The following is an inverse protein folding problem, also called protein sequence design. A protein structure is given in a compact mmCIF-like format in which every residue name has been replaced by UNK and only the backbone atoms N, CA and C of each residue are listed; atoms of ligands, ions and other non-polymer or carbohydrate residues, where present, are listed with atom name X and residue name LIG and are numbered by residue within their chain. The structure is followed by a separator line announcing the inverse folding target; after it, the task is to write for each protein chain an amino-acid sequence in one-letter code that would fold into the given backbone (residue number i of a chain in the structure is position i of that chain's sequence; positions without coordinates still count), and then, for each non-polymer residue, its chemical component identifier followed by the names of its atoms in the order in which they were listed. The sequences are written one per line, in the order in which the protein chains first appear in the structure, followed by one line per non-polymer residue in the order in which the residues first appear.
data_IF_755598555623
#
_entry.id   IF_755598555623
#
_cell.length_a   1.000
_cell.length_b   1.000
_cell.length_c   1.000
_cell.angle_alpha   90.00
_cell.angle_beta   90.00
_cell.angle_gamma   90.00
#
_symmetry.space_group_name_H-M   'P 1'
#
loop_
_entity.id
_entity.type
_entity.pdbx_description
1 polymer ?
#
# COMPACT_ATOMS: atom_id res chain seq x y z
N UNK A 1 -1.98 -16.79 32.00
CA UNK A 1 -1.81 -17.23 30.60
C UNK A 1 -1.71 -15.98 29.59
N UNK A 2 -0.72 -16.02 28.96
CA UNK A 2 -0.12 -14.54 28.10
C UNK A 2 -0.66 -13.76 27.59
N UNK A 3 -0.76 -12.35 27.81
CA UNK A 3 -1.27 -11.37 26.89
C UNK A 3 0.02 -11.49 26.27
N UNK A 4 -0.18 -12.08 24.53
CA UNK A 4 -0.05 -11.40 23.28
C UNK A 4 0.62 -9.96 23.26
N UNK A 5 1.48 -9.97 23.57
CA UNK A 5 2.18 -8.04 22.92
C UNK A 5 1.87 -8.37 21.52
N UNK A 6 0.72 -8.11 21.05
CA UNK A 6 0.63 -7.39 19.06
C UNK A 6 2.12 -6.60 19.10
N UNK A 7 2.92 -7.01 18.86
CA UNK A 7 3.85 -5.80 18.30
C UNK A 7 3.09 -5.70 16.65
N UNK A 8 2.52 -4.52 17.07
CA UNK A 8 2.17 -3.64 15.82
C UNK A 8 3.66 -3.54 15.01
N UNK A 9 4.37 -4.41 14.33
CA UNK A 9 5.50 -4.13 13.51
C UNK A 9 4.88 -2.89 12.48
N UNK A 10 5.45 -2.15 12.85
CA UNK A 10 5.09 -0.90 11.68
C UNK A 10 5.35 -0.96 10.34
N UNK A 11 4.65 -1.57 9.36
CA UNK A 11 5.69 -1.95 8.31
C UNK A 11 5.38 -1.12 7.42
N UNK A 12 6.52 -0.70 6.97
CA UNK A 12 7.06 0.61 6.50
C UNK A 12 7.05 0.09 4.96
N UNK A 13 6.20 0.72 4.07
CA UNK A 13 6.96 0.47 2.68
C UNK A 13 7.10 1.94 1.69
N UNK A 14 7.91 1.91 0.80
CA UNK A 14 7.70 3.28 -0.38
C UNK A 14 7.23 2.49 -1.86
N UNK A 15 6.62 3.95 -2.11
CA UNK A 15 5.50 3.81 -3.52
C UNK A 15 6.25 5.07 -4.16
N UNK A 16 6.59 4.84 -5.47
CA UNK A 16 6.98 5.50 -6.37
C UNK A 16 6.27 5.10 -7.70
N UNK A 17 6.22 6.98 -7.82
CA UNK A 17 5.01 7.24 -9.41
C UNK A 17 6.22 7.44 -10.52
N UNK A 18 6.46 6.20 -11.13
CA UNK A 18 7.18 6.45 -12.25
C UNK A 18 6.24 6.94 -13.64
N UNK A 19 5.14 6.82 -13.17
CA UNK A 19 4.48 7.54 -14.51
C UNK A 19 4.35 8.75 -14.73
N UNK A 20 3.27 9.25 -15.69
CA UNK A 20 3.42 11.04 -16.01
C UNK A 20 1.77 11.41 -15.28
N UNK A 21 1.27 10.53 -14.69
CA UNK A 21 -0.23 10.77 -13.88
C UNK A 21 -0.03 11.03 -12.12
N UNK A 22 -0.49 12.08 -11.89
CA UNK A 22 -0.33 11.73 -10.40
C UNK A 22 -1.39 10.48 -9.66
N UNK A 23 -0.50 10.21 -8.66
CA UNK A 23 -1.87 9.03 -7.96
C UNK A 23 -2.05 9.70 -6.70
N UNK A 24 -3.51 9.38 -6.99
CA UNK A 24 -4.29 10.04 -5.84
C UNK A 24 -4.54 8.65 -4.78
N UNK A 25 -4.44 7.61 -4.59
CA UNK A 25 -4.80 6.92 -3.61
C UNK A 25 -4.12 5.59 -4.37
N UNK A 26 -3.82 4.91 -3.21
CA UNK A 26 -3.37 3.36 -2.90
C UNK A 26 -3.86 2.39 -2.67
N UNK A 27 -4.81 1.61 -3.57
CA UNK A 27 -5.58 0.49 -2.85
C UNK A 27 -4.62 -0.36 -2.44
N UNK A 28 -5.45 -1.83 -1.20
CA UNK A 28 -5.28 -2.71 -1.49
C UNK A 28 -6.46 -3.94 -0.90
N UNK A 29 -6.00 -4.82 -1.27
CA UNK A 29 -7.01 -6.44 -1.37
C UNK A 29 -6.33 -7.78 -1.32
N UNK A 30 -7.00 -8.39 0.18
CA UNK A 30 -6.47 -9.79 0.17
C UNK A 30 -7.42 -10.91 -1.16
N UNK A 31 -8.21 -10.04 -2.16
CA UNK A 31 -9.14 -10.92 -2.57
C UNK A 31 -9.19 -10.63 -3.97
N UNK A 32 -9.03 -8.98 -4.45
CA UNK A 32 -9.05 -8.30 -5.73
C UNK A 32 -10.78 -8.13 -5.76
N UNK A 33 -11.28 -8.04 -5.10
CA UNK A 33 -12.98 -7.66 -5.04
C UNK A 33 -13.12 -6.45 -3.80
N UNK A 34 -13.02 -6.58 -2.54
CA UNK A 34 -13.05 -5.35 -1.35
C UNK A 34 -11.76 -4.56 -1.67
N UNK A 35 -11.54 -3.63 -1.89
CA UNK A 35 -10.72 -2.74 -1.75
C UNK A 35 -10.03 -1.83 -0.53
N UNK A 36 -9.51 -1.60 -0.15
CA UNK A 36 -9.32 -0.69 1.38
C UNK A 36 -8.10 0.54 0.27
N UNK A 37 -7.73 1.35 0.87
CA UNK A 37 -7.28 2.62 0.53
C UNK A 37 -6.19 2.97 1.15
N UNK A 38 -5.06 3.32 1.32
CA UNK A 38 -3.89 4.12 2.03
C UNK A 38 -3.64 5.49 1.79
N UNK A 39 -4.08 6.32 3.21
CA UNK A 39 -4.25 8.34 2.78
C UNK A 39 -2.99 8.54 2.42
N UNK A 40 -2.62 9.17 1.43
CA UNK A 40 -1.64 9.70 0.80
C UNK A 40 -1.40 10.86 0.73
N UNK A 41 -1.90 11.59 1.42
CA UNK A 41 -2.33 12.86 1.53
C UNK A 41 -2.81 13.76 0.51
N UNK A 42 -2.03 14.52 -0.28
CA UNK A 42 -2.03 15.03 -1.46
C UNK A 42 -2.16 14.19 -2.71
N UNK A 43 -1.55 12.95 -2.57
CA UNK A 43 -1.30 12.34 -3.52
C UNK A 43 0.44 11.84 -4.19
N UNK A 44 1.01 11.06 -5.01
CA UNK A 44 2.24 10.95 -5.38
C UNK A 44 2.32 11.65 -6.70
N UNK A 45 3.28 12.42 -6.64
CA UNK A 45 3.17 13.07 -7.96
C UNK A 45 4.14 12.22 -9.24
N UNK A 46 4.42 12.97 -10.39
CA UNK A 46 5.27 12.19 -11.14
C UNK A 46 6.50 12.30 -10.75
N UNK A 47 7.28 11.04 -10.87
CA UNK A 47 8.41 10.75 -10.38
C UNK A 47 8.63 10.98 -8.86
N UNK A 48 7.74 11.37 -8.15
CA UNK A 48 8.17 11.20 -6.86
C UNK A 48 7.84 10.10 -5.85
N UNK A 49 8.67 9.85 -4.58
CA UNK A 49 8.68 8.44 -3.69
C UNK A 49 7.65 9.10 -2.47
N UNK A 50 7.08 8.41 -2.00
CA UNK A 50 6.49 8.13 -0.57
C UNK A 50 6.59 7.02 0.15
N UNK A 51 7.18 7.31 1.79
CA UNK A 51 7.21 6.50 2.81
C UNK A 51 5.89 6.25 3.30
N UNK A 52 4.98 5.05 3.16
CA UNK A 52 3.87 4.78 3.42
C UNK A 52 3.60 4.23 4.48
N UNK A 53 3.61 3.95 5.90
CA UNK A 53 2.91 3.05 7.32
C UNK A 53 1.85 2.09 7.15
N UNK A 54 2.09 0.56 6.85
CA UNK A 54 0.98 -0.10 7.42
C UNK A 54 0.59 -0.66 8.87
N UNK A 55 0.05 0.34 9.66
CA UNK A 55 -0.38 -0.33 10.35
C UNK A 55 -0.83 -1.72 10.82
N UNK A 56 -0.96 -2.73 11.22
CA UNK A 56 -1.09 -4.18 10.95
C UNK A 56 -2.14 -4.70 12.44
N UNK A 57 -2.04 -3.69 13.84
CA UNK A 57 -3.00 -3.48 14.79
C UNK A 57 -4.52 -3.65 14.12
N UNK A 58 -4.30 -2.23 12.97
CA UNK A 58 -6.28 -2.30 12.56
C UNK A 58 -6.45 -3.59 11.37
N UNK A 59 -5.28 -4.69 10.87
CA UNK A 59 -5.77 -5.79 9.92
C UNK A 59 -5.77 -7.16 10.73
N UNK A 60 -6.29 -8.29 10.78
CA UNK A 60 -6.13 -9.42 11.02
C UNK A 60 -5.68 -10.06 9.69
N UNK A 61 -5.39 -9.41 8.98
CA UNK A 61 -5.47 -9.53 6.98
C UNK A 61 -3.88 -10.61 7.19
N UNK A 62 -3.78 -10.84 6.09
CA UNK A 62 -2.48 -11.59 5.47
C UNK A 62 -1.66 -10.97 5.17
N UNK A 63 -0.10 -11.43 5.24
CA UNK A 63 0.77 -10.70 4.78
C UNK A 63 1.17 -10.42 3.35
N UNK A 64 0.41 -11.20 2.60
CA UNK A 64 0.56 -11.54 0.94
C UNK A 64 -1.20 -10.39 0.91
N UNK A 65 -1.22 -9.00 0.24
CA UNK A 65 -2.20 -8.41 -0.43
C UNK A 65 -1.41 -7.98 -1.77
N UNK A 66 -2.85 -7.55 -2.89
CA UNK A 66 -2.94 -6.99 -3.71
C UNK A 66 -2.87 -5.47 -3.78
N UNK A 67 -2.00 -4.94 -4.52
CA UNK A 67 -1.88 -3.52 -4.96
C UNK A 67 -2.13 -2.85 -5.97
N UNK A 68 -2.75 -1.67 -6.04
CA UNK A 68 -3.04 -0.90 -7.37
C UNK A 68 -2.98 0.46 -7.34
N UNK A 69 -2.49 1.15 -8.27
CA UNK A 69 -2.77 2.88 -7.50
C UNK A 69 -4.25 3.12 -8.87
N UNK A 70 -4.67 4.47 -7.87
CA UNK A 70 -5.37 4.84 -8.61
C UNK A 70 -4.99 6.47 -9.18
N UNK A 71 -5.18 6.77 -10.67
CA UNK A 71 -4.40 7.89 -11.02
C UNK A 71 -5.23 8.98 -10.95
N UNK A 72 -4.93 10.20 -11.16
CA UNK A 72 -6.10 11.57 -11.61
C UNK A 72 -6.89 11.73 -12.58
N UNK A 73 -6.55 11.04 -13.25
CA UNK A 73 -7.10 10.72 -14.60
C UNK A 73 -8.22 10.26 -14.20
N UNK A 74 -8.82 9.58 -13.38
CA UNK A 74 -9.56 8.20 -13.42
C UNK A 74 -8.85 6.71 -13.84
N UNK A 75 -8.02 6.38 -14.77
CA UNK A 75 -7.44 5.44 -14.57
C UNK A 75 -6.90 4.34 -13.10
N UNK A 76 -6.74 3.16 -13.28
CA UNK A 76 -6.29 2.82 -12.38
C UNK A 76 -4.98 1.41 -13.02
N UNK A 77 -3.39 1.27 -12.15
CA UNK A 77 -2.42 0.03 -12.30
C UNK A 77 -3.59 -0.98 -12.73
N UNK A 78 -3.13 -1.82 -13.14
CA UNK A 78 -2.82 -3.58 -13.07
C UNK A 78 -2.44 -3.72 -11.35
N UNK A 79 -3.40 -4.43 -11.15
CA UNK A 79 -3.10 -5.05 -9.27
C UNK A 79 -2.19 -6.58 -9.40
N UNK A 80 -0.92 -5.85 -8.81
CA UNK A 80 -0.01 -6.60 -8.44
C UNK A 80 -0.18 -7.09 -6.69
N UNK A 81 0.56 -8.67 -6.55
CA UNK A 81 0.54 -8.94 -5.13
C UNK A 81 1.89 -8.72 -4.58
N UNK A 82 1.93 -8.32 -3.59
CA UNK A 82 2.94 -7.72 -2.65
C UNK A 82 3.07 -8.75 -1.33
N UNK A 83 4.42 -9.09 -0.77
CA UNK A 83 3.85 -9.47 0.61
C UNK A 83 4.92 -8.41 1.28
N UNK A 84 3.94 -7.84 2.45
CA UNK A 84 4.54 -6.43 3.23
C UNK A 84 4.88 -7.09 4.67
N UNK A 85 5.28 -8.28 5.02
CA UNK A 85 6.04 -9.07 5.97
C UNK A 85 7.62 -9.27 5.96
N UNK A 86 8.07 -8.80 4.41
CA UNK A 86 8.89 -8.64 3.72
C UNK A 86 9.42 -7.24 4.54
N UNK A 87 10.75 -6.95 5.08
CA UNK A 87 11.58 -5.56 4.88
C UNK A 87 11.82 -5.27 3.64
N UNK A 88 11.72 -3.55 3.76
CA UNK A 88 12.11 -2.66 2.52
C UNK A 88 11.28 -2.63 1.48
N UNK A 89 9.93 -3.38 1.34
CA UNK A 89 9.30 -3.13 0.17
C UNK A 89 9.52 -1.80 -0.68
N UNK A 90 9.23 -2.37 -1.54
CA UNK A 90 9.30 -0.84 -2.79
C UNK A 90 8.31 -1.28 -3.71
N UNK A 91 6.94 0.06 -4.14
CA UNK A 91 6.55 -0.20 -4.80
C UNK A 91 6.49 0.63 -5.87
N UNK A 92 6.47 0.51 -7.58
CA UNK A 92 6.76 1.42 -8.78
C UNK A 92 5.72 1.20 -9.42
N UNK A 93 5.13 2.09 -9.99
CA UNK A 93 3.93 2.55 -10.19
C UNK A 93 3.63 3.17 -11.81
#
# INVERSE_FOLDING_TARGET
MMSTVAHADEFSFTATNSTNTAITEILVSENKSDWAYFNIGNGIQPGATVNLVWDQSTNSSSCAQWVKAAFADGSESEPAKFDFCEDGLELDF
#
